data_IF_754184955973
#
_entry.id   IF_754184955973
#
_cell.length_a   1.000
_cell.length_b   1.000
_cell.length_c   1.000
_cell.angle_alpha   90.00
_cell.angle_beta   90.00
_cell.angle_gamma   90.00
#
_symmetry.space_group_name_H-M   'P 1'
#
loop_
_entity.id
_entity.type
_entity.pdbx_description
1 polymer ?
#
# COMPACT_ATOMS: atom_id res chain seq x y z
N UNK A 1 -14.35 17.62 21.76
CA UNK A 1 -12.77 17.82 20.86
C UNK A 1 -13.03 19.03 20.23
N UNK A 2 -12.00 19.84 20.55
CA UNK A 2 -11.60 21.09 19.49
C UNK A 2 -10.48 21.40 18.59
N UNK A 3 -10.24 21.87 17.71
CA UNK A 3 -9.53 21.88 16.38
C UNK A 3 -7.71 21.56 16.78
N UNK A 4 -7.46 21.82 18.25
CA UNK A 4 -6.59 21.75 18.81
C UNK A 4 -5.75 20.00 19.41
N UNK A 5 -7.37 19.78 19.32
CA UNK A 5 -6.86 17.96 20.24
C UNK A 5 -7.33 17.07 19.08
N UNK A 6 -7.92 17.78 17.76
CA UNK A 6 -8.58 16.97 16.57
C UNK A 6 -6.65 16.52 16.04
N UNK A 7 -5.48 17.65 15.78
CA UNK A 7 -4.88 17.94 15.35
C UNK A 7 -3.98 17.35 15.80
N UNK A 8 -3.83 17.12 16.85
CA UNK A 8 -3.05 15.99 18.03
C UNK A 8 -2.64 14.33 17.86
N UNK A 9 -4.40 14.14 17.21
CA UNK A 9 -4.94 12.79 16.64
C UNK A 9 -3.75 12.47 15.21
N UNK A 10 -3.52 13.55 14.32
CA UNK A 10 -2.84 13.27 13.39
C UNK A 10 -1.15 13.50 13.33
N UNK A 11 -0.90 13.97 14.81
CA UNK A 11 0.60 13.96 14.87
C UNK A 11 1.01 12.97 14.91
N UNK A 12 2.13 12.68 14.17
CA UNK A 12 3.38 11.28 14.12
C UNK A 12 4.56 11.45 14.70
N UNK A 13 5.33 12.77 15.25
CA UNK A 13 5.82 12.86 15.86
C UNK A 13 6.24 11.91 17.04
N UNK A 14 7.79 11.34 16.42
CA UNK A 14 8.28 10.36 17.39
C UNK A 14 7.79 8.95 17.10
N UNK A 15 7.24 8.66 15.87
CA UNK A 15 6.21 7.62 15.14
C UNK A 15 7.22 7.10 14.28
N UNK A 16 8.18 5.88 14.28
CA UNK A 16 8.54 5.36 12.87
C UNK A 16 7.20 4.35 12.38
N UNK A 17 7.76 4.68 10.84
CA UNK A 17 6.53 3.90 10.23
C UNK A 17 7.33 3.38 9.10
N UNK A 18 7.42 2.09 8.79
CA UNK A 18 7.66 1.32 7.86
C UNK A 18 6.43 1.33 6.41
N UNK A 19 7.43 1.27 5.35
CA UNK A 19 6.81 1.73 4.38
C UNK A 19 7.50 0.50 2.88
N UNK A 20 7.20 -0.26 2.54
CA UNK A 20 7.31 -1.38 1.61
C UNK A 20 7.19 -1.00 0.65
N UNK A 21 7.42 -1.10 -0.07
CA UNK A 21 7.69 -0.87 -1.80
C UNK A 21 7.78 1.05 -2.13
N UNK A 22 8.27 1.32 -1.07
CA UNK A 22 8.06 2.93 -0.95
C UNK A 22 8.76 3.99 -2.03
N UNK A 23 9.78 3.01 -2.94
CA UNK A 23 10.34 4.41 -4.03
C UNK A 23 8.92 3.87 -5.51
N UNK A 24 7.90 2.90 -5.12
CA UNK A 24 6.87 3.24 -5.70
C UNK A 24 5.65 4.54 -6.10
N UNK A 25 5.19 5.18 -7.10
CA UNK A 25 4.35 6.30 -6.89
C UNK A 25 3.83 6.07 -5.37
N UNK A 26 2.48 5.33 -5.24
CA UNK A 26 1.39 5.48 -4.05
C UNK A 26 2.16 5.21 -2.60
N UNK A 27 3.29 4.22 -2.35
CA UNK A 27 4.01 3.84 -1.56
C UNK A 27 5.39 5.19 -1.10
N UNK A 28 5.66 5.92 -2.41
CA UNK A 28 6.41 7.11 -1.98
C UNK A 28 5.59 8.34 -1.65
N UNK A 29 4.57 8.71 -2.38
CA UNK A 29 3.69 9.82 -1.82
C UNK A 29 3.14 9.10 -0.35
N UNK A 30 2.72 7.92 0.13
CA UNK A 30 2.13 7.78 1.44
C UNK A 30 3.29 8.35 2.16
N UNK A 31 4.68 8.03 1.88
CA UNK A 31 6.10 8.40 2.69
C UNK A 31 6.08 9.30 3.25
N UNK A 32 5.95 10.44 1.95
CA UNK A 32 5.85 11.88 2.14
C UNK A 32 5.27 12.63 3.05
N UNK A 33 3.90 12.02 2.71
CA UNK A 33 2.70 12.60 3.76
C UNK A 33 2.95 12.01 4.84
N UNK A 34 3.58 10.90 5.59
CA UNK A 34 3.70 10.79 6.72
C UNK A 34 4.91 11.82 7.16
N UNK A 35 6.19 11.93 6.35
CA UNK A 35 7.08 12.85 7.23
C UNK A 35 6.48 14.11 7.06
N UNK A 36 5.95 14.49 6.31
CA UNK A 36 5.01 15.79 6.77
C UNK A 36 4.09 16.04 7.57
N UNK A 37 3.93 14.89 8.53
CA UNK A 37 3.14 14.84 9.60
C UNK A 37 4.05 14.67 10.50
N UNK A 38 5.81 14.22 10.53
CA UNK A 38 6.11 14.23 11.81
C UNK A 38 6.56 12.66 11.96
N UNK A 39 6.23 11.84 11.06
CA UNK A 39 6.85 10.78 10.56
C UNK A 39 8.87 10.26 10.99
N UNK A 40 9.08 9.98 11.71
CA UNK A 40 10.24 8.72 10.79
C UNK A 40 9.82 7.71 10.09
N UNK A 41 10.21 8.19 8.73
CA UNK A 41 9.91 6.60 7.87
C UNK A 41 10.76 5.91 7.18
N UNK A 42 11.07 4.33 7.19
CA UNK A 42 11.94 3.80 6.79
C UNK A 42 10.97 3.39 5.43
N UNK A 43 11.69 3.61 4.24
CA UNK A 43 11.49 3.32 2.64
C UNK A 43 12.21 2.11 3.07
N UNK A 44 11.21 0.58 2.53
CA UNK A 44 12.24 -0.52 2.08
C UNK A 44 11.62 -0.61 0.52
N UNK A 45 12.44 -1.06 -0.52
CA UNK A 45 12.32 -1.63 -1.88
C UNK A 45 13.66 -2.04 -2.46
N UNK A 46 13.50 -3.08 -2.88
CA UNK A 46 14.44 -3.33 -3.76
C UNK A 46 15.10 -2.88 -4.75
N UNK A 47 14.36 -2.25 -5.15
CA UNK A 47 15.53 -1.09 -6.29
C UNK A 47 15.41 0.50 -5.33
N UNK A 48 16.46 0.67 -5.36
CA UNK A 48 16.74 2.44 -4.38
C UNK A 48 17.05 3.43 -5.49
N UNK A 49 17.15 3.06 -6.97
CA UNK A 49 17.28 3.96 -7.68
C UNK A 49 16.13 5.38 -7.56
N UNK A 50 15.06 5.17 -7.87
CA UNK A 50 14.21 6.40 -7.23
C UNK A 50 14.76 6.81 -5.81
N UNK A 51 14.50 6.35 -4.61
CA UNK A 51 14.60 6.80 -3.52
C UNK A 51 15.06 8.14 -3.36
N UNK A 52 16.31 8.92 -3.97
CA UNK A 52 16.69 10.11 -3.92
C UNK A 52 15.96 11.13 -4.10
N UNK A 53 15.32 10.67 -5.38
CA UNK A 53 14.28 11.81 -5.50
C UNK A 53 12.69 11.44 -4.45
N UNK A 54 12.40 10.95 -3.86
CA UNK A 54 11.44 10.61 -3.24
C UNK A 54 12.33 11.52 -1.80
N UNK A 55 13.33 11.18 -1.60
CA UNK A 55 13.88 11.94 0.25
C UNK A 55 13.96 13.19 -0.42
N UNK A 56 14.31 13.95 -1.93
CA UNK A 56 14.68 15.07 -1.80
C UNK A 56 12.75 15.88 -1.71
N UNK A 57 12.27 15.05 -1.94
CA UNK A 57 10.88 15.63 -1.96
C UNK A 57 10.24 15.85 -0.22
N UNK A 58 11.03 15.06 0.63
CA UNK A 58 10.75 15.06 1.98
C UNK A 58 11.59 16.14 2.22
N UNK A 59 12.58 16.98 2.08
CA UNK A 59 12.92 17.86 2.32
C UNK A 59 11.99 19.27 2.96
N UNK A 60 12.38 20.33 3.89
CA UNK A 60 13.51 20.29 4.71
C UNK A 60 13.57 18.94 5.91
N UNK A 61 12.70 17.91 6.02
CA UNK A 61 12.55 17.10 6.50
C UNK A 61 13.46 15.60 6.31
N UNK A 62 14.50 15.48 5.28
CA UNK A 62 15.08 14.57 5.19
C UNK A 62 15.67 13.82 5.72
N UNK A 63 16.21 13.89 7.16
CA UNK A 63 16.71 13.29 8.46
C UNK A 63 15.56 12.13 9.00
N UNK A 64 14.09 12.63 8.87
CA UNK A 64 13.26 11.98 9.34
C UNK A 64 12.83 10.60 8.24
N UNK A 65 13.44 10.79 7.05
CA UNK A 65 13.56 9.31 6.42
C UNK A 65 14.86 8.69 5.97
N UNK A 66 14.80 7.43 5.49
CA UNK A 66 15.70 6.42 5.10
C UNK A 66 15.53 5.47 4.42
N UNK A 67 16.03 5.35 3.20
CA UNK A 67 15.96 4.07 1.83
C UNK A 67 16.87 2.96 2.27
N UNK A 68 15.97 1.68 2.46
CA UNK A 68 16.64 0.28 2.71
C UNK A 68 16.43 -0.02 1.71
N UNK A 69 17.15 -1.16 1.18
CA UNK A 69 17.54 -1.89 0.17
C UNK A 69 17.01 -3.67 1.02
N UNK A 70 15.36 -3.82 0.35
CA UNK A 70 15.18 -4.84 1.17
C UNK A 70 14.23 -5.33 0.02
N UNK A 71 14.28 -6.82 0.05
CA UNK A 71 13.12 -7.59 -0.21
C UNK A 71 11.92 -8.44 -0.40
N UNK A 72 10.99 -7.99 0.05
CA UNK A 72 9.52 -8.31 0.51
C UNK A 72 9.36 -9.68 0.46
N UNK A 73 9.96 -10.37 -0.27
CA UNK A 73 10.27 -12.26 -0.27
C UNK A 73 10.89 -12.87 0.14
N UNK A 74 11.80 -12.10 0.65
CA UNK A 74 13.01 -12.87 1.42
C UNK A 74 12.86 -12.39 3.14
N UNK A 75 12.99 -13.38 3.88
CA UNK A 75 12.73 -12.90 5.23
C UNK A 75 13.99 -12.64 6.08
N UNK A 76 15.42 -13.10 5.64
CA UNK A 76 16.52 -12.65 6.07
C UNK A 76 16.57 -11.18 6.08
N UNK A 77 16.02 -10.71 4.59
CA UNK A 77 16.67 -9.42 3.74
C UNK A 77 15.71 -8.24 4.89
N UNK A 78 14.04 -8.59 4.92
CA UNK A 78 13.53 -7.77 6.20
C UNK A 78 13.84 -8.34 7.76
N UNK A 79 14.41 -9.03 7.89
CA UNK A 79 15.30 -9.35 9.21
C UNK A 79 16.79 -7.96 9.08
N UNK A 80 17.30 -7.80 8.36
CA UNK A 80 17.97 -7.06 8.34
C UNK A 80 17.85 -5.50 8.31
N UNK A 81 16.54 -5.66 7.61
CA UNK A 81 16.17 -3.78 7.32
C UNK A 81 15.50 -3.62 8.36
N UNK A 82 15.07 -4.26 9.41
CA UNK A 82 14.58 -4.39 10.72
C UNK A 82 14.98 -3.53 11.86
N UNK A 83 16.14 -4.55 11.69
CA UNK A 83 17.30 -3.98 12.76
C UNK A 83 18.04 -2.41 11.99
N UNK A 84 18.12 -2.26 10.72
CA UNK A 84 18.61 -1.01 10.69
C UNK A 84 17.57 0.16 11.26
N UNK A 85 16.23 -0.30 10.78
CA UNK A 85 15.18 0.45 11.43
C UNK A 85 15.40 0.82 12.48
N UNK A 86 15.70 -0.33 13.63
CA UNK A 86 15.45 0.08 15.16
C UNK A 86 16.62 0.49 15.38
N UNK A 87 18.19 0.68 14.92
CA UNK A 87 19.23 1.17 14.90
C UNK A 87 19.54 2.71 14.58
N UNK A 88 18.09 2.93 13.80
CA UNK A 88 18.18 4.83 13.05
C UNK A 88 17.11 5.26 13.64
N UNK A 89 15.81 4.37 14.42
CA UNK A 89 14.63 5.01 14.68
C UNK A 89 14.29 4.61 15.95
N UNK A 90 14.52 3.94 16.06
CA UNK A 90 14.26 2.84 17.52
C UNK A 90 13.12 1.93 16.86
N UNK A 91 12.07 2.22 18.02
CA UNK A 91 10.74 1.00 17.93
C UNK A 91 9.93 1.21 16.73
N UNK A 92 9.84 0.48 16.05
CA UNK A 92 8.83 0.24 14.95
C UNK A 92 7.29 0.37 15.50
N UNK A 93 6.37 1.49 15.10
CA UNK A 93 4.80 1.60 15.40
C UNK A 93 3.71 1.40 14.42
N UNK A 94 4.53 1.38 13.24
CA UNK A 94 3.54 1.38 12.02
C UNK A 94 3.97 0.68 10.57
N UNK A 95 3.29 -0.60 9.71
CA UNK A 95 3.60 -0.99 8.44
C UNK A 95 2.75 -0.35 8.06
N UNK A 96 3.62 0.01 7.45
CA UNK A 96 2.35 0.02 5.41
C UNK A 96 2.99 -1.26 4.45
N UNK A 97 2.29 -1.67 4.17
CA UNK A 97 2.59 -2.90 3.05
C UNK A 97 2.21 -2.24 1.67
N UNK A 98 2.77 -1.60 1.15
CA UNK A 98 2.58 -0.89 -0.08
C UNK A 98 3.30 -1.69 -1.24
N UNK A 99 4.15 -2.75 -1.15
CA UNK A 99 5.10 -3.31 -1.96
C UNK A 99 3.87 -4.45 -2.74
N UNK A 100 4.40 -4.32 -4.19
CA UNK A 100 2.81 -5.31 -4.68
C UNK A 100 3.15 -5.20 -6.52
N UNK A 101 2.34 -5.13 -7.49
CA UNK A 101 2.45 -4.94 -9.09
C UNK A 101 1.93 -6.43 -9.65
N UNK A 102 1.85 -6.09 -10.81
CA UNK A 102 1.61 -7.10 -12.31
C UNK A 102 2.47 -6.95 -12.97
N UNK A 103 2.48 -7.78 -14.02
CA UNK A 103 3.46 -8.05 -14.93
C UNK A 103 2.91 -8.63 -16.57
N UNK A 104 2.75 -8.00 -17.62
CA UNK A 104 1.84 -8.20 -19.00
C UNK A 104 2.40 -9.76 -19.40
N UNK A 105 3.30 -10.71 -19.02
CA UNK A 105 3.27 -12.08 -18.75
C UNK A 105 2.02 -12.84 -18.01
N UNK A 106 1.63 -12.13 -17.10
CA UNK A 106 0.68 -12.52 -16.22
C UNK A 106 -0.83 -11.71 -16.36
N UNK A 107 -0.94 -11.12 -17.63
CA UNK A 107 -1.76 -10.65 -18.29
C UNK A 107 -2.09 -11.28 -19.34
N UNK A 108 -3.88 -11.16 -19.34
CA UNK A 108 -4.68 -11.88 -20.47
C UNK A 108 -4.48 -10.40 -21.74
N UNK A 109 -4.48 -11.18 -23.15
CA UNK A 109 -4.50 -9.95 -24.36
C UNK A 109 -5.04 -11.00 -25.31
N UNK A 110 -4.92 -10.37 -26.54
CA UNK A 110 -5.25 -10.88 -28.14
C UNK A 110 -4.59 -11.74 -28.11
N UNK A 111 -3.50 -11.67 -27.86
CA UNK A 111 -2.08 -12.61 -28.23
C UNK A 111 -1.69 -13.86 -27.17
N UNK A 112 -2.20 -13.53 -25.85
CA UNK A 112 -1.83 -14.33 -24.59
C UNK A 112 -3.47 -14.83 -24.39
N UNK A 113 -3.81 -16.12 -24.42
CA UNK A 113 -5.00 -16.46 -23.30
C UNK A 113 -4.86 -16.29 -22.09
N UNK A 114 -6.03 -17.12 -21.38
CA UNK A 114 -5.87 -17.41 -20.26
C UNK A 114 -5.38 -18.93 -19.95
N UNK A 115 -5.55 -19.78 -20.96
CA UNK A 115 -5.29 -20.84 -21.02
C UNK A 115 -3.79 -21.34 -21.40
N UNK A 116 -3.17 -20.30 -21.82
CA UNK A 116 -1.93 -20.48 -21.77
C UNK A 116 -0.66 -19.24 -21.42
N UNK A 117 -1.76 -18.82 -20.18
CA UNK A 117 -0.54 -17.76 -19.06
C UNK A 117 0.01 -18.60 -18.28
N UNK A 118 2.13 -18.47 -18.38
CA UNK A 118 2.75 -19.19 -17.59
C UNK A 118 2.58 -19.44 -16.64
N UNK A 119 2.97 -20.25 -15.43
CA UNK A 119 2.21 -20.80 -14.18
C UNK A 119 3.63 -19.67 -13.33
N UNK A 120 4.89 -19.73 -14.15
CA UNK A 120 5.67 -18.44 -13.13
C UNK A 120 5.75 -17.65 -13.38
N UNK A 121 4.56 -16.89 -13.96
CA UNK A 121 4.02 -15.36 -13.74
C UNK A 121 3.21 -15.33 -13.10
N UNK A 122 2.16 -16.11 -12.74
CA UNK A 122 0.86 -16.48 -11.91
C UNK A 122 1.62 -16.01 -10.84
N UNK A 123 2.39 -17.20 -10.21
CA UNK A 123 3.43 -17.18 -9.01
C UNK A 123 4.07 -15.94 -8.69
N UNK A 124 4.25 -15.39 -9.58
CA UNK A 124 5.47 -14.04 -9.66
C UNK A 124 4.21 -13.27 -8.85
N UNK A 125 3.16 -12.74 -9.17
CA UNK A 125 2.15 -12.05 -8.79
C UNK A 125 2.05 -12.52 -7.38
N UNK A 126 1.09 -13.60 -7.25
CA UNK A 126 0.86 -13.78 -5.68
C UNK A 126 1.93 -13.59 -5.09
N UNK A 127 3.15 -14.32 -5.45
CA UNK A 127 4.21 -14.10 -4.60
C UNK A 127 4.67 -12.30 -4.26
N UNK A 128 4.51 -11.84 -4.96
CA UNK A 128 4.92 -10.35 -4.74
C UNK A 128 3.91 -9.50 -4.00
N UNK A 129 2.45 -9.76 -4.02
CA UNK A 129 1.25 -9.35 -3.40
C UNK A 129 0.80 -9.88 -1.92
N UNK A 130 0.70 -11.03 -2.30
CA UNK A 130 0.51 -11.68 -0.88
C UNK A 130 1.68 -12.03 0.00
N UNK A 131 2.33 -12.63 -0.59
CA UNK A 131 3.53 -12.97 0.70
C UNK A 131 4.06 -12.13 0.89
N UNK A 132 4.66 -11.12 -0.51
CA UNK A 132 5.25 -9.66 0.00
C UNK A 132 4.71 -8.74 0.93
N UNK A 133 2.82 -9.48 1.57
CA UNK A 133 2.20 -8.10 2.34
C UNK A 133 2.35 -9.27 3.93
N UNK A 134 2.63 -10.50 3.79
CA UNK A 134 2.66 -11.36 4.84
C UNK A 134 3.82 -11.14 5.53
N UNK A 135 5.06 -11.42 5.06
CA UNK A 135 6.36 -11.44 5.55
C UNK A 135 6.83 -10.55 5.79
N UNK A 136 6.52 -9.25 5.18
CA UNK A 136 7.15 -7.66 6.42
C UNK A 136 5.72 -8.29 7.60
N UNK A 137 4.36 -8.38 7.21
CA UNK A 137 4.17 -8.56 8.84
C UNK A 137 3.88 -9.22 9.73
N UNK A 138 4.86 -10.81 9.36
CA UNK A 138 5.69 -11.08 10.30
C UNK A 138 6.76 -10.51 11.04
N UNK A 139 7.42 -10.27 10.27
CA UNK A 139 8.97 -9.47 10.79
C UNK A 139 8.86 -8.04 11.77
N UNK A 140 7.93 -7.24 11.12
CA UNK A 140 7.59 -5.80 11.54
C UNK A 140 6.04 -6.33 13.00
N UNK A 141 5.50 -7.20 12.92
CA UNK A 141 4.50 -7.29 13.56
C UNK A 141 5.07 -8.25 14.82
N UNK A 142 5.98 -8.79 14.94
CA UNK A 142 6.75 -9.42 15.78
C UNK A 142 7.03 -8.52 16.71
N UNK A 143 7.73 -7.54 16.13
CA UNK A 143 7.82 -6.22 17.10
C UNK A 143 7.35 -5.40 17.96
N UNK A 144 6.30 -5.50 17.19
CA UNK A 144 4.92 -4.35 17.81
C UNK A 144 4.21 -5.79 18.46
N UNK A 145 4.49 -6.80 18.27
CA UNK A 145 3.65 -7.63 19.44
C UNK A 145 4.31 -8.07 20.88
N UNK A 146 5.71 -7.64 20.66
CA UNK A 146 6.66 -7.73 21.94
C UNK A 146 6.10 -6.74 22.66
N UNK A 147 6.01 -5.31 21.55
CA UNK A 147 5.26 -4.24 22.26
C UNK A 147 3.97 -3.89 23.19
N UNK A 148 3.40 -4.75 22.58
CA UNK A 148 1.64 -5.03 22.47
C UNK A 148 1.33 -3.86 22.35
N UNK A 149 1.62 -2.78 21.03
CA UNK A 149 1.06 -1.77 20.53
C UNK A 149 1.62 -1.71 19.42
N UNK A 150 0.93 -1.47 18.21
CA UNK A 150 1.09 -0.89 16.91
C UNK A 150 -0.11 -0.55 15.54
N UNK A 151 0.56 -0.77 14.47
CA UNK A 151 -0.69 -0.17 13.17
C UNK A 151 -0.47 -0.92 11.94
N UNK A 152 -0.83 -1.68 11.53
CA UNK A 152 -0.26 -2.37 10.38
C UNK A 152 -1.48 -1.88 9.62
N UNK A 153 -0.92 -1.25 7.99
CA UNK A 153 -1.69 -1.01 6.95
C UNK A 153 -1.50 -1.62 5.44
N UNK A 154 -2.23 -2.42 5.31
CA UNK A 154 -2.06 -3.30 3.87
C UNK A 154 -2.25 -2.53 2.77
N UNK A 155 -1.90 -2.05 1.85
CA UNK A 155 -2.30 -1.69 0.52
C UNK A 155 -2.94 -3.24 -0.58
N UNK A 156 -4.24 -3.33 -0.31
CA UNK A 156 -5.21 -4.36 -1.38
C UNK A 156 -5.62 -3.44 -2.39
N UNK A 157 -6.71 -3.93 -3.19
CA UNK A 157 -7.23 -3.13 -4.40
C UNK A 157 -8.97 -3.54 -4.85
N UNK A 158 -9.72 -2.10 -5.23
CA UNK A 158 -10.54 -2.48 -5.72
C UNK A 158 -10.95 -3.77 -6.75
N UNK A 159 -9.98 -3.99 -7.46
CA UNK A 159 -9.74 -5.49 -7.47
C UNK A 159 -10.17 -6.98 -6.66
N UNK A 160 -10.19 -6.61 -5.48
CA UNK A 160 -10.56 -7.79 -4.24
C UNK A 160 -11.94 -7.46 -4.36
N UNK A 161 -13.10 -6.36 -4.92
CA UNK A 161 -14.53 -6.41 -4.61
C UNK A 161 -14.42 -6.87 -6.10
N UNK A 162 -14.22 -5.77 -7.00
CA UNK A 162 -14.86 -6.24 -8.55
C UNK A 162 -13.63 -7.03 -9.45
N UNK A 163 -13.10 -8.06 -9.55
CA UNK A 163 -12.10 -8.48 -10.27
C UNK A 163 -12.26 -8.09 -11.63
N UNK A 164 -11.58 -7.42 -11.63
CA UNK A 164 -10.74 -7.06 -12.94
C UNK A 164 -10.92 -7.95 -14.45
N UNK A 165 -10.97 -7.30 -15.76
CA UNK A 165 -10.78 -8.65 -16.81
C UNK A 165 -8.78 -8.08 -16.77
N UNK A 166 -8.13 -9.00 -17.59
CA UNK A 166 -6.98 -9.57 -18.03
C UNK A 166 -5.83 -9.54 -16.49
N UNK A 167 -6.42 -9.83 -15.50
CA UNK A 167 -5.49 -9.58 -14.59
C UNK A 167 -5.98 -10.75 -13.43
N UNK A 168 -6.14 -12.16 -13.67
CA UNK A 168 -6.31 -12.98 -12.66
C UNK A 168 -6.00 -13.44 -11.52
N UNK A 169 -4.65 -13.18 -12.26
CA UNK A 169 -3.79 -13.50 -10.50
C UNK A 169 -3.69 -12.21 -9.52
N UNK A 170 -3.36 -11.18 -10.42
CA UNK A 170 -3.55 -9.92 -9.39
C UNK A 170 -4.68 -9.60 -8.32
N UNK A 171 -5.72 -9.91 -9.24
CA UNK A 171 -7.47 -9.89 -8.51
C UNK A 171 -6.96 -10.50 -7.24
N UNK A 172 -6.83 -12.12 -7.80
CA UNK A 172 -7.03 -13.30 -6.92
C UNK A 172 -6.32 -12.69 -5.78
N UNK A 173 -4.58 -12.44 -5.82
CA UNK A 173 -4.05 -12.14 -4.62
C UNK A 173 -4.13 -10.82 -3.86
N UNK A 174 -4.71 -9.73 -4.32
CA UNK A 174 -5.64 -8.55 -3.67
C UNK A 174 -6.20 -9.10 -2.83
N UNK A 175 -7.80 -9.90 -3.54
CA UNK A 175 -8.56 -10.66 -2.71
C UNK A 175 -7.78 -11.31 -1.21
N UNK A 176 -6.94 -12.24 -1.85
CA UNK A 176 -6.29 -12.65 -0.86
C UNK A 176 -5.79 -11.55 0.68
N UNK A 177 -4.81 -10.66 -0.14
CA UNK A 177 -4.70 -9.93 0.89
C UNK A 177 -5.47 -8.89 1.77
N UNK A 178 -7.00 -8.45 1.40
CA UNK A 178 -8.27 -8.15 2.11
C UNK A 178 -8.51 -9.61 2.95
N UNK A 179 -8.56 -10.59 2.71
CA UNK A 179 -8.77 -11.41 3.60
C UNK A 179 -7.86 -12.08 4.37
N UNK A 180 -6.33 -11.87 4.35
CA UNK A 180 -5.33 -12.20 5.44
C UNK A 180 -5.82 -10.19 6.43
N UNK A 181 -5.98 -9.28 5.44
CA UNK A 181 -5.91 -8.09 6.77
C UNK A 181 -6.74 -8.55 7.77
N UNK A 182 -8.28 -8.93 7.33
CA UNK A 182 -9.21 -9.58 8.50
C UNK A 182 -8.77 -10.68 9.69
N UNK A 183 -8.11 -11.10 8.98
CA UNK A 183 -7.96 -12.72 9.58
C UNK A 183 -6.71 -12.31 10.77
N UNK A 184 -5.60 -11.34 10.53
CA UNK A 184 -4.82 -11.03 10.82
C UNK A 184 -4.95 -9.85 12.23
N UNK A 185 -6.30 -9.32 11.83
CA UNK A 185 -6.60 -8.27 12.58
C UNK A 185 -7.20 -9.06 13.80
N UNK A 186 -7.87 -9.93 13.57
CA UNK A 186 -8.43 -10.89 15.00
C UNK A 186 -7.82 -11.25 15.45
N UNK A 187 -6.73 -12.66 14.38
CA UNK A 187 -5.64 -13.30 15.62
C UNK A 187 -5.06 -12.19 16.27
N UNK A 188 -4.34 -11.37 15.95
CA UNK A 188 -3.10 -10.50 16.70
C UNK A 188 -4.01 -9.81 18.16
N UNK A 189 -5.25 -9.21 17.78
CA UNK A 189 -5.87 -8.64 18.85
C UNK A 189 -5.98 -9.54 20.16
N UNK A 190 -6.57 -10.97 19.63
CA UNK A 190 -6.73 -11.60 20.61
C UNK A 190 -5.65 -12.65 21.25
N UNK A 191 -4.64 -13.08 20.39
CA UNK A 191 -3.47 -13.87 20.89
C UNK A 191 -2.40 -12.76 21.57
N UNK A 192 -2.15 -11.88 20.95
CA UNK A 192 -0.79 -10.78 21.36
C UNK A 192 -1.01 -9.21 22.27
N UNK A 193 -2.00 -8.35 21.32
CA UNK A 193 -2.71 -7.58 22.11
C UNK A 193 -4.04 -7.17 21.28
N UNK A 194 -4.85 -6.61 22.12
CA UNK A 194 -5.76 -5.63 21.65
C UNK A 194 -5.48 -3.91 20.80
N UNK A 195 -4.45 -3.65 21.47
CA UNK A 195 -3.75 -2.50 20.76
C UNK A 195 -3.14 -2.31 19.73
N UNK A 196 -3.01 -4.20 19.09
CA UNK A 196 -2.31 -3.83 17.45
C UNK A 196 -3.51 -3.86 16.53
N UNK A 197 -3.93 -3.10 15.93
CA UNK A 197 -4.75 -3.05 14.53
C UNK A 197 -4.34 -2.93 13.15
N UNK A 198 -5.02 -3.73 12.45
CA UNK A 198 -4.26 -4.03 11.01
C UNK A 198 -5.75 -3.79 10.22
N UNK A 199 -5.69 -3.17 9.14
CA UNK A 199 -6.27 -2.49 8.36
C UNK A 199 -5.98 -2.53 6.77
N UNK A 200 -6.92 -2.16 5.82
CA UNK A 200 -6.39 -2.06 4.75
C UNK A 200 -7.11 -1.15 3.61
N UNK A 201 -6.52 -0.44 2.75
CA UNK A 201 -6.83 0.56 1.98
C UNK A 201 -6.92 -0.12 0.66
N UNK A 202 -8.31 0.12 -0.37
CA UNK A 202 -8.21 -0.97 -1.54
C UNK A 202 -8.57 0.34 -2.87
N UNK A 203 -7.40 0.93 -3.10
CA UNK A 203 -7.06 2.07 -4.44
C UNK A 203 -7.61 1.32 -5.40
N UNK A 204 -8.56 1.96 -5.98
CA UNK A 204 -9.03 2.50 -7.46
C UNK A 204 -7.92 2.38 -8.50
N UNK A 205 -8.59 2.92 -9.51
CA UNK A 205 -7.47 3.52 -10.89
C UNK A 205 -6.78 5.03 -10.38
N UNK A 206 -5.50 5.19 -9.66
CA UNK A 206 -4.46 6.13 -9.43
C UNK A 206 -4.09 6.30 -10.87
N UNK A 207 -3.49 7.73 -10.98
CA UNK A 207 -2.83 7.91 -12.39
C UNK A 207 -1.23 7.81 -11.67
N UNK A 208 -0.89 6.80 -12.27
CA UNK A 208 0.68 6.50 -12.02
C UNK A 208 1.31 6.57 -13.19
N UNK A 209 2.91 7.16 -12.89
CA UNK A 209 3.60 6.69 -14.43
C UNK A 209 3.83 5.35 -14.89
N UNK A 210 4.05 4.52 -14.16
CA UNK A 210 3.55 3.22 -14.51
C UNK A 210 2.44 2.63 -15.59
N UNK A 211 1.17 3.27 -15.49
CA UNK A 211 0.30 3.13 -16.38
C UNK A 211 -0.27 4.44 -17.00
N UNK A 212 0.17 5.49 -16.90
CA UNK A 212 -0.15 6.25 -17.83
C UNK A 212 0.16 6.30 -19.10
N UNK A 213 0.68 5.22 -19.86
CA UNK A 213 0.60 5.09 -20.77
C UNK A 213 -0.11 4.36 -21.47
N UNK A 214 -0.98 3.57 -20.60
CA UNK A 214 -2.41 2.48 -20.82
C UNK A 214 -3.60 3.20 -20.97
N UNK A 215 -3.84 4.30 -20.31
CA UNK A 215 -4.50 5.08 -20.21
C UNK A 215 -4.82 6.60 -20.44
N UNK A 216 -3.59 6.95 -20.78
CA UNK A 216 -3.81 8.77 -21.60
C UNK A 216 -2.92 8.21 -22.92
N UNK A 217 -2.80 8.99 -24.50
CA UNK A 217 -2.07 9.26 -25.11
C UNK A 217 -1.34 9.98 -24.71
N UNK A 218 0.26 9.44 -25.15
CA UNK A 218 1.62 10.62 -24.89
C UNK A 218 1.39 11.65 -25.23
N UNK A 219 1.08 11.59 -26.21
CA UNK A 219 1.20 13.11 -27.28
C UNK A 219 0.24 14.43 -26.96
N UNK A 220 -1.88 13.77 -27.09
CA UNK A 220 -2.08 14.56 -26.94
C UNK A 220 -2.96 14.18 -25.72
N UNK A 221 -2.41 13.67 -24.64
CA UNK A 221 -2.92 13.93 -23.19
C UNK A 221 -4.57 13.26 -23.09
N UNK A 222 -5.07 12.92 -23.91
CA UNK A 222 -6.16 12.36 -24.30
C UNK A 222 -6.62 11.41 -23.97
N UNK A 223 -8.02 10.40 -23.17
CA UNK A 223 -7.38 9.07 -22.86
C UNK A 223 -7.97 7.95 -23.70
N UNK A 224 -6.95 6.98 -23.40
CA UNK A 224 -7.30 5.75 -24.75
C UNK A 224 -8.37 5.08 -24.31
N UNK A 225 -9.24 4.61 -25.25
CA UNK A 225 -10.38 3.77 -24.95
C UNK A 225 -10.71 2.70 -23.67
N UNK A 226 -9.05 2.51 -23.42
CA UNK A 226 -9.41 1.85 -21.99
C UNK A 226 -9.40 2.73 -20.97
N UNK A 227 -8.56 4.00 -20.85
CA UNK A 227 -8.75 5.37 -19.87
C UNK A 227 -9.80 5.72 -19.83
N UNK A 228 -10.76 6.07 -20.94
CA UNK A 228 -12.35 6.19 -21.45
C UNK A 228 -13.39 5.25 -20.71
N UNK A 229 -12.94 4.00 -20.54
CA UNK A 229 -13.84 2.78 -20.36
C UNK A 229 -13.55 2.73 -18.40
N UNK A 230 -12.84 3.14 -17.86
CA UNK A 230 -12.46 3.38 -16.74
C UNK A 230 -13.48 4.54 -15.93
N UNK A 231 -13.05 5.56 -17.05
CA UNK A 231 -13.18 6.97 -16.43
C UNK A 231 -15.16 6.95 -16.29
N UNK A 232 -15.82 6.13 -17.62
CA UNK A 232 -16.94 5.91 -17.70
C UNK A 232 -17.80 5.26 -16.38
N UNK A 233 -16.79 4.51 -16.05
CA UNK A 233 -17.45 3.68 -14.70
C UNK A 233 -17.00 3.74 -13.49
N UNK A 234 -16.01 5.20 -13.51
CA UNK A 234 -16.04 5.59 -12.26
C UNK A 234 -16.83 6.82 -11.80
N UNK A 235 -18.08 6.87 -10.91
CA UNK A 235 -18.93 7.96 -10.57
C UNK A 235 -18.19 9.48 -10.40
N UNK A 236 -17.08 9.36 -9.74
CA UNK A 236 -16.62 10.67 -9.94
C UNK A 236 -15.57 11.20 -11.02
N UNK A 237 -15.94 10.30 -12.17
CA UNK A 237 -15.43 10.69 -13.30
C UNK A 237 -13.87 11.22 -13.41
N UNK A 238 -13.44 10.66 -12.91
CA UNK A 238 -11.28 10.82 -12.68
C UNK A 238 -10.80 9.35 -12.12
N UNK A 239 -9.29 9.78 -12.53
CA UNK A 239 -8.35 9.35 -11.91
C UNK A 239 -8.29 9.84 -10.34
N UNK A 240 -8.00 8.85 -9.67
CA UNK A 240 -7.26 9.34 -8.40
C UNK A 240 -5.75 9.87 -8.37
N UNK A 241 -5.99 10.79 -7.25
CA UNK A 241 -4.31 11.51 -7.23
C UNK A 241 -4.26 11.01 -6.01
N UNK A 242 -2.51 10.57 -5.60
CA UNK A 242 -2.04 10.38 -4.83
C UNK A 242 -2.60 10.62 -3.18
N UNK A 243 -2.79 11.81 -3.52
CA UNK A 243 -3.52 13.15 -2.64
C UNK A 243 -4.44 12.30 -2.04
N UNK A 244 -5.61 11.51 -2.63
CA UNK A 244 -6.56 11.27 -2.58
C UNK A 244 -7.01 10.06 -1.59
N UNK A 245 -5.24 9.23 -1.23
CA UNK A 245 -5.41 8.51 -0.67
C UNK A 245 -4.98 9.24 1.21
N UNK A 246 -4.09 10.27 1.53
CA UNK A 246 -3.72 10.87 2.42
C UNK A 246 -4.60 10.78 3.55
N UNK A 247 -5.76 11.01 3.54
CA UNK A 247 -6.99 10.94 4.66
C UNK A 247 -7.16 9.84 4.93
N UNK A 248 -7.36 8.64 4.31
CA UNK A 248 -7.24 7.42 4.84
C UNK A 248 -6.53 6.98 5.23
N UNK A 249 -5.53 6.60 4.69
CA UNK A 249 -3.84 6.43 4.96
C UNK A 249 -3.63 6.59 6.63
N UNK A 250 -3.57 8.39 6.88
CA UNK A 250 -3.50 8.94 8.18
C UNK A 250 -4.39 8.62 9.33
N UNK A 251 -5.84 8.56 8.88
CA UNK A 251 -7.03 8.25 9.65
C UNK A 251 -6.23 6.58 10.02
N UNK A 252 -6.02 5.89 9.32
CA UNK A 252 -6.21 4.45 9.48
C UNK A 252 -4.95 4.00 10.31
N UNK A 253 -4.13 5.19 10.37
CA UNK A 253 -2.43 4.75 11.27
C UNK A 253 -2.51 5.55 12.24
N UNK A 254 -3.55 6.93 12.52
CA UNK A 254 -3.82 7.32 13.76
C UNK A 254 -4.43 7.20 15.04
N UNK A 255 -4.81 7.51 16.36
CA UNK A 255 -5.07 6.99 16.92
C UNK A 255 -6.70 7.38 16.72
N UNK A 256 -7.18 7.90 15.86
CA UNK A 256 -7.93 8.82 15.47
C UNK A 256 -9.35 7.37 14.77
N UNK A 257 -8.37 6.57 14.74
CA UNK A 257 -8.98 4.86 14.20
C UNK A 257 -9.03 3.86 15.21
N UNK A 258 -8.69 4.02 16.67
CA UNK A 258 -8.55 3.42 17.94
C UNK A 258 -9.35 2.35 18.12
N UNK A 259 -10.30 2.34 17.62
CA UNK A 259 -11.81 1.36 17.27
C UNK A 259 -11.71 0.40 15.89
N UNK A 260 -10.99 0.64 15.19
CA UNK A 260 -11.15 0.22 13.50
C UNK A 260 -10.06 -0.66 13.85
N UNK A 261 -10.40 -2.01 13.02
CA UNK A 261 -9.84 -3.04 13.02
C UNK A 261 -10.29 -3.50 12.04
N UNK A 262 -9.34 -4.74 10.71
CA UNK A 262 -10.22 -5.45 10.45
C UNK A 262 -10.76 -5.01 9.08
N UNK A 263 -10.70 -4.05 8.39
CA UNK A 263 -11.75 -3.07 7.62
C UNK A 263 -10.55 -2.94 6.42
N UNK A 264 -11.25 -3.23 5.17
CA UNK A 264 -10.91 -2.43 3.92
C UNK A 264 -11.23 -1.69 3.02
N UNK A 265 -10.78 -0.81 3.35
CA UNK A 265 -11.58 0.97 2.80
C UNK A 265 -11.11 1.01 1.43
N UNK A 266 -12.12 1.33 0.59
CA UNK A 266 -11.86 1.28 -1.20
C UNK A 266 -12.09 2.88 -1.48
N UNK A 267 -10.92 3.03 -1.80
CA UNK A 267 -10.48 4.48 -1.99
C UNK A 267 -10.60 4.36 -4.26
N UNK A 268 -11.48 4.69 -4.84
CA UNK A 268 -11.54 3.80 -5.76
C UNK A 268 -12.82 5.12 -6.76
N UNK A 269 -13.03 6.57 -6.26
CA UNK A 269 -14.30 7.08 -6.94
C UNK A 269 -15.98 6.36 -6.85
N UNK A 270 -16.08 5.62 -6.75
CA UNK A 270 -17.07 4.71 -6.32
C UNK A 270 -17.50 3.84 -7.23
N UNK A 271 -16.14 3.30 -7.99
CA UNK A 271 -16.04 2.04 -9.02
C UNK A 271 -16.66 0.78 -8.24
N UNK A 272 -16.05 0.35 -7.34
CA UNK A 272 -16.53 -0.81 -6.83
C UNK A 272 -18.21 -1.07 -6.13
N UNK A 273 -18.12 0.14 -6.10
CA UNK A 273 -20.02 0.27 -5.74
C UNK A 273 -21.46 0.24 -6.69
N UNK A 274 -20.39 0.74 -8.14
CA UNK A 274 -21.44 1.07 -9.58
C UNK A 274 -21.61 -0.12 -9.85
N UNK A 275 -23.11 -0.03 -10.09
CA UNK A 275 -23.58 -1.37 -10.94
C UNK A 275 -23.72 -1.21 -12.24
N UNK A 276 -23.47 -0.11 -13.06
CA UNK A 276 -23.55 0.04 -14.03
C UNK A 276 -24.92 0.68 -15.13
N UNK A 277 -26.02 1.29 -13.70
CA UNK A 277 -27.05 1.80 -14.17
C UNK A 277 -27.16 2.83 -13.05
#
# INVERSE_FOLDING_TARGET
MNSSELSRLYDFSGQTVVVTGGTGTLGGEIACALVGCGANVAILDRNLTPATRILELMEPRANQAVAIGADVLDIESLREASQTVQEKFGTVHCLVNAAGGNKPQATTSADLSFFDLPTEALRWVFDLNLLGTILPSQVFGKTMAEKGDGVILNVSSMNAFRPLTRVPAYSAAKAGVSNFTQWLAVHIAQVYSPRIRVNAIAPGFFLTQQNKFLLTDEKTGALTPRGKSIIDHTPMARFGQPEDLFGAVLWLLSPASAFVTGVVVPIDGGFSAFSGV
#
